data_IF_160765387414
#
_entry.id   IF_160765387414
#
_cell.length_a   1.000
_cell.length_b   1.000
_cell.length_c   1.000
_cell.angle_alpha   90.00
_cell.angle_beta   90.00
_cell.angle_gamma   90.00
#
_symmetry.space_group_name_H-M   'P 1'
#
loop_
_entity.id
_entity.type
_entity.pdbx_description
1 polymer ?
#
# COMPACT_ATOMS: atom_id res chain seq x y z
N UNK A 1 0.78 -16.22 2.78
CA UNK A 1 1.17 -15.64 1.59
C UNK A 1 0.21 -16.23 0.62
N UNK A 2 0.53 -17.78 0.41
CA UNK A 2 -0.67 -18.29 -0.88
C UNK A 2 -1.76 -17.64 -0.89
N UNK A 3 -2.68 -18.24 0.47
CA UNK A 3 -4.06 -17.84 0.67
C UNK A 3 -4.31 -16.10 0.19
N UNK A 4 -3.57 -15.27 0.36
CA UNK A 4 -3.70 -13.94 -0.24
C UNK A 4 -3.65 -14.02 -1.92
N UNK A 5 -2.99 -14.59 -2.27
CA UNK A 5 -2.36 -14.58 -3.65
C UNK A 5 -4.23 -15.52 -4.41
N UNK A 6 -4.53 -16.31 -3.59
CA UNK A 6 -5.58 -17.43 -4.16
C UNK A 6 -6.98 -16.50 -4.09
N UNK A 7 -7.10 -15.79 -3.14
CA UNK A 7 -8.71 -15.04 -2.58
C UNK A 7 -8.05 -13.68 -4.24
N UNK A 8 -6.82 -13.17 -4.14
CA UNK A 8 -6.80 -12.23 -5.59
C UNK A 8 -7.21 -12.64 -7.15
N UNK A 9 -6.59 -13.86 -6.91
CA UNK A 9 -7.58 -14.73 -8.34
C UNK A 9 -8.93 -15.03 -8.38
N UNK A 10 -9.02 -15.64 -6.99
CA UNK A 10 -10.90 -16.34 -7.14
C UNK A 10 -12.09 -15.00 -7.39
N UNK A 11 -11.61 -13.64 -6.59
CA UNK A 11 -12.32 -12.92 -6.54
C UNK A 11 -12.32 -11.03 -7.83
N UNK A 12 -10.86 -11.80 -8.48
CA UNK A 12 -10.52 -11.02 -9.34
C UNK A 12 -11.70 -10.62 -10.54
N UNK A 13 -12.03 -9.16 -10.82
CA UNK A 13 -13.14 -8.82 -12.06
C UNK A 13 -12.55 -9.04 -13.33
N UNK A 14 -12.43 -10.85 -13.97
CA UNK A 14 -12.22 -11.24 -15.27
C UNK A 14 -12.98 -10.15 -16.31
N UNK A 15 -14.20 -9.75 -15.85
CA UNK A 15 -14.46 -8.73 -17.14
C UNK A 15 -14.07 -7.46 -17.84
N UNK A 16 -12.66 -6.89 -16.61
CA UNK A 16 -11.49 -6.29 -16.69
C UNK A 16 -10.79 -6.23 -18.08
N UNK A 17 -10.82 -5.82 -19.15
CA UNK A 17 -10.06 -6.64 -20.02
C UNK A 17 -8.80 -5.87 -20.12
N UNK A 18 -7.47 -6.63 -19.85
CA UNK A 18 -6.14 -5.91 -19.49
C UNK A 18 -5.94 -5.84 -18.52
N UNK A 19 -6.77 -5.96 -17.39
CA UNK A 19 -6.46 -5.78 -15.94
C UNK A 19 -5.89 -7.14 -15.41
N UNK A 20 -4.91 -6.72 -14.35
CA UNK A 20 -3.77 -7.52 -14.07
C UNK A 20 -3.97 -8.03 -12.60
N UNK A 21 -3.45 -8.78 -11.94
CA UNK A 21 -3.00 -9.61 -10.75
C UNK A 21 -1.50 -9.15 -10.30
N UNK A 22 -1.54 -8.02 -9.75
CA UNK A 22 0.01 -7.62 -9.22
C UNK A 22 0.43 -7.86 -7.91
N UNK A 23 1.98 -8.57 -8.04
CA UNK A 23 2.27 -8.80 -6.70
C UNK A 23 3.63 -7.89 -6.51
N UNK A 24 4.14 -6.83 -5.34
CA UNK A 24 4.59 -6.12 -5.61
C UNK A 24 5.42 -6.19 -4.03
N UNK A 25 6.74 -6.48 -4.37
CA UNK A 25 7.65 -7.45 -3.15
C UNK A 25 8.26 -6.13 -2.77
N UNK A 26 8.13 -5.37 -1.77
CA UNK A 26 9.02 -4.51 -1.02
C UNK A 26 10.27 -4.92 0.24
N UNK A 27 10.95 -4.28 0.44
CA UNK A 27 11.83 -4.35 1.60
C UNK A 27 11.20 -4.93 2.88
N UNK A 28 10.08 -4.16 3.05
CA UNK A 28 9.08 -4.37 4.35
C UNK A 28 7.94 -4.58 4.52
N UNK A 29 7.34 -5.20 3.31
CA UNK A 29 6.07 -5.78 2.35
C UNK A 29 5.83 -6.14 1.71
N UNK A 30 4.98 -6.83 1.44
CA UNK A 30 4.47 -7.49 0.18
C UNK A 30 3.22 -7.27 0.11
N UNK A 31 2.60 -6.95 -1.18
CA UNK A 31 1.59 -6.13 -1.81
C UNK A 31 0.71 -7.04 -2.94
N UNK A 32 -0.44 -7.50 -2.66
CA UNK A 32 -1.02 -7.56 -3.91
C UNK A 32 -2.33 -7.32 -4.13
N UNK A 33 -2.37 -6.61 -5.37
CA UNK A 33 -3.26 -5.93 -5.70
C UNK A 33 -4.11 -6.81 -7.15
N UNK A 34 -5.62 -6.84 -7.38
CA UNK A 34 -6.44 -7.51 -8.25
C UNK A 34 -7.61 -6.26 -8.76
N UNK A 35 -7.99 -5.97 -9.99
CA UNK A 35 -9.01 -5.51 -10.44
C UNK A 35 -10.22 -6.01 -9.85
N UNK A 36 -11.41 -5.59 -9.60
CA UNK A 36 -12.83 -5.76 -9.01
C UNK A 36 -12.44 -5.63 -7.12
N UNK A 37 -13.09 -4.34 -7.26
CA UNK A 37 -13.47 -4.25 -5.62
C UNK A 37 -14.17 -5.29 -4.59
N UNK A 38 -14.54 -5.17 -3.35
CA UNK A 38 -15.66 -6.13 -2.61
C UNK A 38 -17.21 -6.73 -3.77
N UNK A 39 -17.21 -7.86 -4.04
CA UNK A 39 -18.50 -8.24 -4.87
C UNK A 39 -20.07 -7.49 -4.21
N UNK A 40 -20.21 -7.37 -2.93
CA UNK A 40 -21.34 -6.44 -2.76
C UNK A 40 -21.01 -5.15 -2.70
N UNK A 41 -20.20 -4.40 -3.31
CA UNK A 41 -19.99 -3.19 -3.66
C UNK A 41 -19.40 -2.34 -2.00
N UNK A 42 -19.44 -2.98 -1.07
CA UNK A 42 -18.88 -2.50 -0.21
C UNK A 42 -17.22 -2.01 0.18
N UNK A 43 -16.92 -1.49 0.73
CA UNK A 43 -15.38 -1.11 1.37
C UNK A 43 -14.94 -1.89 2.43
N UNK A 44 -14.01 -2.93 2.16
CA UNK A 44 -13.47 -3.76 3.28
C UNK A 44 -12.89 -2.82 4.34
N UNK A 45 -12.29 -1.56 4.06
CA UNK A 45 -11.84 -1.10 5.24
C UNK A 45 -12.80 -0.35 6.28
N UNK A 46 -14.25 -0.40 5.90
CA UNK A 46 -15.17 0.00 7.14
C UNK A 46 -16.16 -1.55 7.53
N UNK A 47 -15.43 -2.41 7.02
CA UNK A 47 -16.00 -3.55 7.88
C UNK A 47 -15.26 -4.91 8.96
N UNK A 48 -15.74 -5.27 9.93
CA UNK A 48 -15.04 -6.50 10.63
C UNK A 48 -14.60 -7.25 9.42
N UNK A 49 -13.28 -7.85 9.15
CA UNK A 49 -13.28 -8.78 8.89
C UNK A 49 -13.78 -10.36 9.49
N UNK A 50 -13.69 -10.10 10.94
CA UNK A 50 -14.63 -11.68 10.85
C UNK A 50 -15.72 -11.62 10.58
N UNK A 51 -16.85 -10.64 10.12
CA UNK A 51 -17.55 -10.35 9.27
C UNK A 51 -18.35 -10.12 8.28
N UNK A 52 -17.05 -10.34 7.52
CA UNK A 52 -17.01 -10.25 6.07
C UNK A 52 -17.94 -11.99 5.16
N UNK A 53 -18.88 -11.46 4.64
CA UNK A 53 -19.42 -12.42 4.24
C UNK A 53 -18.56 -13.71 2.68
N UNK A 54 -18.30 -14.82 2.85
CA UNK A 54 -17.62 -15.36 1.75
C UNK A 54 -18.68 -15.36 0.20
N UNK A 55 -18.55 -13.91 -0.37
CA UNK A 55 -19.32 -14.00 -1.28
C UNK A 55 -18.41 -14.29 -2.82
N UNK A 56 -18.34 -15.36 -3.75
CA UNK A 56 -17.30 -15.50 -4.68
C UNK A 56 -17.71 -14.77 -5.79
N UNK A 57 -17.07 -14.29 -6.13
CA UNK A 57 -16.93 -13.48 -7.58
C UNK A 57 -16.99 -14.65 -8.62
N UNK A 58 -15.93 -15.80 -8.36
CA UNK A 58 -15.56 -16.67 -9.45
C UNK A 58 -15.69 -18.23 -8.62
N UNK A 59 -17.13 -18.68 -8.79
CA UNK A 59 -17.19 -19.84 -7.97
C UNK A 59 -16.65 -21.44 -8.69
N UNK A 60 -16.57 -21.36 -10.09
CA UNK A 60 -15.75 -21.96 -10.16
C UNK A 60 -14.31 -22.20 -10.37
N UNK A 61 -14.15 -21.30 -10.27
CA UNK A 61 -12.33 -20.86 -9.92
C UNK A 61 -12.14 -21.67 -8.60
N UNK A 62 -13.00 -21.50 -7.67
CA UNK A 62 -12.70 -21.33 -6.04
C UNK A 62 -13.28 -22.72 -6.11
N UNK A 63 -13.48 -23.47 -6.63
CA UNK A 63 -13.97 -24.78 -7.10
C UNK A 63 -13.03 -25.65 -7.08
N UNK A 64 -12.16 -25.46 -8.57
CA UNK A 64 -11.10 -25.92 -8.94
C UNK A 64 -9.66 -25.34 -7.84
N UNK A 65 -9.39 -24.44 -7.33
CA UNK A 65 -8.73 -23.90 -5.91
C UNK A 65 -8.89 -24.70 -5.05
N UNK A 66 -10.06 -25.11 -4.24
CA UNK A 66 -10.30 -25.63 -3.15
C UNK A 66 -10.23 -27.71 -3.81
N UNK A 67 -10.49 -27.74 -5.10
CA UNK A 67 -9.71 -29.18 -5.27
C UNK A 67 -8.41 -29.72 -5.16
N UNK A 68 -7.86 -28.43 -5.82
CA UNK A 68 -6.42 -28.62 -5.73
C UNK A 68 -5.89 -28.02 -4.35
N UNK A 69 -6.25 -27.86 -3.15
CA UNK A 69 -5.89 -27.90 -1.90
C UNK A 69 -5.57 -26.82 -1.59
N UNK A 70 -5.47 -25.55 -2.70
CA UNK A 70 -4.98 -24.04 -1.99
C UNK A 70 -6.06 -23.10 -1.25
N UNK A 71 -7.22 -23.49 -1.33
CA UNK A 71 -8.17 -22.86 -0.38
C UNK A 71 -9.43 -23.88 0.38
N UNK A 72 -9.63 -23.19 1.55
CA UNK A 72 -10.87 -23.88 2.22
C UNK A 72 -11.84 -23.40 1.43
N UNK A 73 -12.70 -24.00 1.55
CA UNK A 73 -14.52 -23.51 1.24
C UNK A 73 -15.80 -22.67 2.01
N UNK A 74 -14.81 -22.42 3.68
CA UNK A 74 -15.23 -22.03 4.55
C UNK A 74 -15.46 -20.49 4.62
N UNK A 75 -14.78 -19.55 3.55
CA UNK A 75 -15.05 -18.00 3.99
C UNK A 75 -13.99 -17.35 4.86
N UNK A 76 -13.23 -18.16 5.33
CA UNK A 76 -12.03 -17.78 6.61
C UNK A 76 -11.22 -17.11 5.79
N UNK A 77 -10.81 -17.00 4.53
CA UNK A 77 -9.15 -16.36 3.65
C UNK A 77 -8.90 -15.45 4.80
N UNK A 78 -9.29 -14.36 4.76
CA UNK A 78 -8.89 -12.59 5.29
C UNK A 78 -8.73 -13.26 6.73
N UNK A 79 -9.84 -13.65 7.08
CA UNK A 79 -9.40 -14.33 8.80
C UNK A 79 -8.10 -15.19 8.93
N UNK A 80 -7.68 -15.72 7.79
CA UNK A 80 -6.60 -17.12 7.81
C UNK A 80 -5.37 -15.90 7.64
N UNK A 81 -5.37 -15.65 6.98
CA UNK A 81 -4.14 -14.47 6.41
C UNK A 81 -3.70 -13.31 8.06
N UNK A 82 -4.85 -13.08 8.59
CA UNK A 82 -4.09 -12.34 9.86
C UNK A 82 -3.63 -13.32 10.81
N UNK A 83 -4.30 -14.66 11.04
CA UNK A 83 -3.63 -15.74 11.89
C UNK A 83 -2.27 -16.11 11.68
N UNK A 84 -2.57 -16.29 10.45
CA UNK A 84 -0.79 -17.12 9.79
C UNK A 84 0.39 -15.90 10.16
N UNK A 85 -0.39 -14.95 9.60
CA UNK A 85 0.80 -13.73 10.01
C UNK A 85 1.28 -13.44 11.74
N UNK A 86 -0.13 -13.31 12.17
CA UNK A 86 0.25 -12.96 13.56
C UNK A 86 0.88 -14.81 14.02
N UNK A 87 1.08 -15.35 13.89
CA UNK A 87 1.70 -16.85 14.19
C UNK A 87 3.16 -16.50 14.03
N UNK A 88 3.53 -15.39 12.95
CA UNK A 88 4.99 -15.20 12.80
C UNK A 88 6.12 -14.64 13.81
N UNK A 89 7.46 -15.07 13.67
CA UNK A 89 8.24 -14.69 14.80
C UNK A 89 8.57 -13.33 14.09
N UNK A 90 8.23 -12.87 15.37
CA UNK A 90 8.71 -10.86 15.49
C UNK A 90 7.07 -10.50 15.20
N UNK A 91 6.22 -10.81 14.99
CA UNK A 91 4.98 -9.89 14.92
C UNK A 91 4.39 -9.15 15.92
N UNK A 92 4.01 -8.08 15.65
CA UNK A 92 3.77 -6.69 16.62
C UNK A 92 2.36 -6.58 16.24
N UNK A 93 1.77 -5.92 16.53
CA UNK A 93 -0.21 -5.32 16.25
C UNK A 93 0.21 -4.59 15.02
N UNK A 94 1.16 -4.00 15.08
CA UNK A 94 1.37 -2.59 13.74
C UNK A 94 1.72 -3.17 12.70
N UNK A 95 2.01 -5.36 12.35
CA UNK A 95 2.38 -5.42 11.26
C UNK A 95 1.01 -6.21 11.03
N UNK A 96 -0.09 -6.32 11.45
CA UNK A 96 -1.06 -6.62 11.27
C UNK A 96 -1.44 -6.31 9.44
N UNK A 97 -1.49 -7.57 8.87
CA UNK A 97 -2.46 -7.52 7.15
C UNK A 97 -3.33 -6.05 7.24
N UNK A 98 -3.44 -5.25 6.30
CA UNK A 98 -4.14 -4.75 5.84
C UNK A 98 -5.08 -4.49 4.60
N UNK A 99 -5.93 -4.80 4.45
CA UNK A 99 -7.04 -5.05 3.54
C UNK A 99 -7.69 -3.72 3.07
N UNK A 100 -7.71 -3.39 1.98
CA UNK A 100 -8.04 -1.95 1.44
C UNK A 100 -9.07 -2.18 -0.31
N UNK A 101 -10.08 -1.77 -0.02
CA UNK A 101 -10.66 -1.70 -1.30
C UNK A 101 -11.28 -0.53 -1.98
N UNK A 102 -11.61 -0.37 -3.06
CA UNK A 102 -12.30 0.58 -3.94
C UNK A 102 -12.85 -0.22 -5.06
N UNK A 103 -14.02 0.96 -5.51
CA UNK A 103 -14.96 -0.13 -6.54
C UNK A 103 -14.70 -0.70 -7.76
N UNK A 104 -13.18 -0.79 -7.85
CA UNK A 104 -12.25 -1.20 -9.28
C UNK A 104 -10.87 -1.76 -9.02
N UNK A 105 -10.53 -2.17 -7.67
CA UNK A 105 -9.53 -2.63 -7.31
C UNK A 105 -9.67 -3.68 -5.54
N UNK A 106 -9.41 -3.84 -5.29
CA UNK A 106 -8.86 -5.15 -4.24
C UNK A 106 -7.57 -4.92 -3.78
N UNK A 107 -6.70 -4.83 -2.53
CA UNK A 107 -5.50 -4.87 -2.26
C UNK A 107 -5.33 -5.75 -0.72
N UNK A 108 -4.24 -6.03 -0.61
CA UNK A 108 -3.78 -6.77 0.78
C UNK A 108 -2.44 -6.61 0.32
N UNK A 109 -2.08 -5.94 1.67
CA UNK A 109 -0.79 -5.83 2.02
C UNK A 109 -0.52 -6.61 3.59
N UNK A 110 0.56 -7.21 3.36
CA UNK A 110 1.49 -8.19 4.42
C UNK A 110 2.75 -7.64 4.85
N UNK A 111 3.07 -7.64 5.87
CA UNK A 111 4.33 -6.46 6.67
C UNK A 111 5.21 -7.91 6.71
N UNK A 112 6.66 -7.33 6.60
CA UNK A 112 7.59 -8.28 7.16
C UNK A 112 7.52 -7.92 8.48
N UNK A 113 8.40 -9.12 9.38
CA UNK A 113 8.17 -9.75 10.63
C UNK A 113 9.79 -9.48 11.13
N UNK A 114 10.47 -8.76 10.29
CA UNK A 114 12.23 -8.36 10.46
C UNK A 114 12.11 -6.97 11.18
N UNK A 115 13.22 -7.10 12.35
CA UNK A 115 13.61 -5.52 12.99
C UNK A 115 13.60 -4.62 11.90
N UNK A 116 13.79 -4.36 10.95
CA UNK A 116 13.96 -3.15 10.14
C UNK A 116 13.31 -2.52 10.64
N UNK A 117 13.15 -1.23 11.57
CA UNK A 117 12.53 -0.08 12.09
C UNK A 117 12.16 1.04 11.24
N UNK A 118 11.60 0.11 10.21
CA UNK A 118 10.93 1.10 9.27
C UNK A 118 9.53 0.63 8.85
N UNK A 119 8.72 -0.11 9.58
CA UNK A 119 7.23 -0.03 9.35
C UNK A 119 6.72 1.32 8.87
N UNK A 120 6.59 2.08 7.34
CA UNK A 120 6.11 2.88 7.44
C UNK A 120 4.49 2.91 7.60
N UNK A 121 3.60 3.36 8.20
CA UNK A 121 2.09 2.95 8.50
C UNK A 121 1.00 3.72 7.25
N UNK A 122 0.56 2.63 6.77
CA UNK A 122 -0.43 2.54 5.48
C UNK A 122 -1.40 3.49 5.63
N UNK A 123 -1.48 3.72 6.54
CA UNK A 123 -3.20 4.68 7.49
C UNK A 123 -2.99 6.34 7.46
N UNK A 124 -1.52 6.67 7.98
CA UNK A 124 -1.32 8.18 7.69
C UNK A 124 -0.28 8.31 6.75
N UNK A 125 0.31 8.77 5.84
CA UNK A 125 1.08 9.77 5.41
C UNK A 125 2.36 10.39 6.24
N UNK A 126 2.98 9.35 6.81
CA UNK A 126 3.94 9.42 8.12
C UNK A 126 5.29 9.89 7.22
N UNK A 127 5.29 11.24 6.63
CA UNK A 127 6.88 11.78 6.10
C UNK A 127 7.95 10.98 6.74
N UNK A 128 8.90 10.74 6.41
CA UNK A 128 10.17 10.07 6.68
C UNK A 128 10.92 11.67 7.66
N UNK A 129 11.89 11.58 8.80
CA UNK A 129 12.14 12.80 9.50
C UNK A 129 12.80 13.81 8.07
N UNK A 130 13.76 13.31 7.35
CA UNK A 130 14.00 13.72 6.03
C UNK A 130 13.15 14.70 5.24
N UNK A 131 12.22 13.66 5.10
CA UNK A 131 10.83 14.95 4.22
C UNK A 131 10.60 15.49 5.16
N UNK A 132 9.80 15.63 6.25
CA UNK A 132 10.15 16.52 7.44
C UNK A 132 11.10 17.59 7.73
N UNK A 133 12.46 17.16 7.24
CA UNK A 133 12.82 18.27 6.79
C UNK A 133 12.96 19.17 6.31
N UNK A 134 13.12 18.62 4.73
CA UNK A 134 12.56 19.01 3.65
C UNK A 134 11.21 20.02 3.52
N UNK A 135 10.61 19.98 4.11
CA UNK A 135 9.15 20.54 4.17
C UNK A 135 9.43 21.53 5.13
N UNK A 136 10.19 21.33 6.25
CA UNK A 136 10.49 22.83 7.13
C UNK A 136 11.43 23.84 6.50
N UNK A 137 12.55 23.11 5.77
CA UNK A 137 13.23 24.08 4.52
C UNK A 137 11.94 24.86 3.87
N UNK A 138 11.55 24.26 3.18
CA UNK A 138 10.45 24.81 2.33
C UNK A 138 9.35 25.53 2.80
N UNK A 139 8.90 25.46 3.54
CA UNK A 139 8.26 25.86 4.62
C UNK A 139 8.88 27.91 4.65
N UNK A 140 10.48 27.39 5.43
CA UNK A 140 11.24 28.92 5.58
C UNK A 140 11.41 29.76 4.21
N UNK A 141 11.53 28.73 3.40
CA UNK A 141 12.36 29.70 2.29
C UNK A 141 11.40 28.80 1.09
N UNK A 142 10.04 29.30 0.34
CA UNK A 142 9.98 28.82 -0.90
C UNK A 142 10.64 28.49 -2.23
N UNK A 143 11.66 29.05 -2.24
CA UNK A 143 12.63 29.10 -3.80
C UNK A 143 13.81 28.32 -2.97
N UNK A 144 13.66 28.03 -2.27
CA UNK A 144 15.02 26.85 -1.96
C UNK A 144 15.21 26.07 -2.65
N UNK A 145 16.61 25.74 -3.23
CA UNK A 145 17.05 24.60 -4.70
C UNK A 145 17.12 23.46 -4.15
N UNK A 146 17.33 22.02 -4.75
CA UNK A 146 17.60 20.63 -4.13
C UNK A 146 18.31 21.05 -4.10
N UNK A 147 19.70 21.44 -4.98
CA UNK A 147 21.36 21.89 -4.57
C UNK A 147 21.19 22.27 -2.61
N UNK A 148 20.62 23.38 -2.86
CA UNK A 148 20.42 24.06 -0.72
C UNK A 148 20.11 22.78 -0.39
N UNK A 149 19.12 22.14 0.06
CA UNK A 149 18.43 21.31 0.45
C UNK A 149 19.64 20.25 0.86
N UNK A 150 20.12 19.65 -0.16
CA UNK A 150 21.16 18.73 0.00
C UNK A 150 22.41 19.14 0.35
N UNK A 151 23.54 20.19 0.71
CA UNK A 151 23.94 21.19 1.77
C UNK A 151 23.90 21.06 3.22
N UNK A 152 22.20 21.36 3.28
CA UNK A 152 21.80 22.00 4.75
C UNK A 152 21.39 20.56 5.51
N UNK A 153 21.06 19.39 4.32
CA UNK A 153 20.55 18.22 5.04
C UNK A 153 21.96 17.13 5.17
N UNK A 154 22.98 17.35 4.38
CA UNK A 154 24.26 16.51 4.23
C UNK A 154 24.01 15.16 3.59
N UNK A 155 23.14 15.49 2.35
CA UNK A 155 22.98 14.49 1.80
C UNK A 155 22.63 14.54 -0.05
N UNK A 156 22.88 13.43 -0.67
CA UNK A 156 23.39 13.50 -2.53
C UNK A 156 21.80 14.56 -2.66
N UNK A 157 22.17 15.23 -3.99
CA UNK A 157 20.96 15.49 -4.55
C UNK A 157 20.27 14.21 -5.03
N UNK A 158 20.44 13.82 -5.86
CA UNK A 158 19.39 12.35 -6.23
C UNK A 158 18.90 11.73 -5.19
N UNK A 159 19.28 12.04 -3.52
CA UNK A 159 18.49 11.84 -2.53
C UNK A 159 17.29 12.32 -2.47
N UNK A 160 17.42 13.64 -2.77
CA UNK A 160 16.66 15.08 -2.28
C UNK A 160 15.90 15.02 -3.78
N UNK A 161 16.13 14.87 -4.94
CA UNK A 161 15.00 14.64 -6.09
C UNK A 161 14.20 13.76 -5.69
N UNK A 162 14.60 12.52 -5.16
CA UNK A 162 13.55 11.00 -5.23
C UNK A 162 12.44 11.58 -3.73
N UNK A 163 12.89 12.21 -2.78
CA UNK A 163 12.16 12.52 -1.88
C UNK A 163 11.15 13.74 -2.05
N UNK A 164 11.57 14.79 -2.77
CA UNK A 164 10.61 15.75 -3.37
C UNK A 164 9.49 15.11 -4.32
N UNK A 165 9.82 14.15 -5.55
CA UNK A 165 9.44 13.33 -6.42
C UNK A 165 8.12 12.56 -5.26
N UNK A 166 8.55 12.06 -3.95
CA UNK A 166 7.55 11.31 -3.55
C UNK A 166 6.37 12.15 -3.18
N UNK A 167 7.39 13.37 -2.13
CA UNK A 167 5.86 13.89 -1.47
C UNK A 167 5.19 14.98 -2.68
N UNK A 168 5.53 15.03 -4.03
CA UNK A 168 4.46 15.37 -4.92
C UNK A 168 3.65 14.26 -5.38
N UNK A 169 4.09 13.62 -5.47
CA UNK A 169 3.36 12.00 -6.05
C UNK A 169 2.39 11.83 -4.94
N UNK A 170 2.21 12.10 -3.39
CA UNK A 170 1.45 11.80 -2.43
C UNK A 170 0.79 13.07 -2.31
N UNK A 171 0.65 14.37 -3.01
CA UNK A 171 -0.08 15.26 -3.19
C UNK A 171 0.39 16.47 -1.59
N UNK A 172 1.62 16.37 -1.28
CA UNK A 172 1.63 17.22 -0.11
C UNK A 172 2.78 18.36 -0.11
N UNK A 173 3.43 17.96 -1.67
CA UNK A 173 4.43 19.16 -2.22
C UNK A 173 4.05 19.59 -3.58
N UNK A 174 3.70 20.98 -4.02
CA UNK A 174 3.31 21.33 -5.29
C UNK A 174 4.48 22.27 -5.94
N UNK A 175 4.74 22.43 -7.23
CA UNK A 175 5.52 23.52 -7.38
C UNK A 175 4.66 24.30 -8.50
N UNK A 176 4.56 25.90 -8.11
CA UNK A 176 4.14 27.16 -8.71
C UNK A 176 5.45 27.56 -9.83
N UNK A 177 4.78 27.67 -11.18
CA UNK A 177 5.94 28.65 -11.74
C UNK A 177 6.66 28.02 -12.71
N UNK A 178 7.40 28.50 -13.51
CA UNK A 178 8.72 28.13 -14.46
C UNK A 178 9.83 27.16 -13.58
N UNK A 179 10.17 26.33 -14.79
CA UNK A 179 11.29 25.27 -13.96
C UNK A 179 12.56 26.06 -13.17
N UNK A 180 13.00 27.37 -13.79
CA UNK A 180 14.48 28.07 -12.79
C UNK A 180 13.39 28.94 -11.82
N UNK A 181 12.27 29.29 -11.73
CA UNK A 181 11.68 30.80 -10.61
C UNK A 181 10.43 29.77 -10.40
N UNK A 182 10.28 28.93 -10.16
CA UNK A 182 9.31 28.26 -9.87
C UNK A 182 9.18 28.10 -7.75
N UNK A 183 8.59 28.41 -7.46
CA UNK A 183 8.35 28.34 -5.70
C UNK A 183 7.53 27.00 -5.60
N UNK A 184 7.99 26.26 -4.19
CA UNK A 184 7.29 25.54 -3.61
C UNK A 184 6.06 25.70 -2.57
N UNK A 185 4.83 24.79 -2.90
CA UNK A 185 3.65 25.38 -2.32
C UNK A 185 3.61 23.50 -1.60
N UNK A 186 3.19 23.71 -0.10
CA UNK A 186 3.02 23.13 0.37
C UNK A 186 1.48 23.06 0.63
N UNK A 187 0.61 21.56 0.43
CA UNK A 187 -0.33 21.46 0.73
C UNK A 187 -0.80 20.53 1.56
N UNK A 188 -1.52 21.47 2.60
CA UNK A 188 -2.03 20.63 3.58
C UNK A 188 -3.25 20.01 3.34
#
# INVERSE_FOLDING_TARGET
MLEAMVNHFIHRDYTVIGGEVHLDIYDNRLTVTSPGGMYNGMLIQELDIADVSSERRNPILANVMAQLDYMEKRGSGLTRICNETKALDGYRDELKPVFKSTPTQFQTTIFASSDSSNVGDVSETKLTERQQKILNLIKKSPTITGKQMSETLSVSQRTIERDISSLRKIGILKREGKDNDGTWVVVV
#
